data_IF_656528062532
#
_entry.id   IF_656528062532
#
_cell.length_a   1.000
_cell.length_b   1.000
_cell.length_c   1.000
_cell.angle_alpha   90.00
_cell.angle_beta   90.00
_cell.angle_gamma   90.00
#
_symmetry.space_group_name_H-M   'P 1'
#
loop_
_entity.id
_entity.type
_entity.pdbx_description
1 polymer ?
#
# COMPACT_ATOMS: atom_id res chain seq x y z
N UNK A 1 22.11 3.99 1.30
CA UNK A 1 21.97 3.16 -0.27
C UNK A 1 21.01 2.24 -0.04
N UNK A 2 20.92 1.32 0.98
CA UNK A 2 19.43 0.49 1.14
C UNK A 2 18.12 1.65 1.62
N UNK A 3 18.36 2.60 1.85
CA UNK A 3 17.23 3.59 1.73
C UNK A 3 15.91 4.16 1.01
N UNK A 4 17.31 4.14 -0.42
CA UNK A 4 16.85 5.02 -1.86
C UNK A 4 16.00 3.55 -2.51
N UNK A 5 16.88 2.62 -2.35
CA UNK A 5 16.06 1.64 -3.02
C UNK A 5 14.65 1.01 -2.36
N UNK A 6 14.53 0.85 -0.88
CA UNK A 6 13.28 0.32 -0.11
C UNK A 6 12.50 1.60 -0.59
N UNK A 7 12.48 2.79 -0.87
CA UNK A 7 11.72 4.02 -1.09
C UNK A 7 11.37 3.89 -2.64
N UNK A 8 12.37 3.80 -3.75
CA UNK A 8 12.40 3.31 -5.00
C UNK A 8 11.03 2.31 -5.23
N UNK A 9 11.45 0.96 -4.91
CA UNK A 9 10.35 -0.33 -4.63
C UNK A 9 9.27 -0.01 -4.25
N UNK A 10 9.13 0.63 -3.08
CA UNK A 10 8.07 1.57 -2.33
C UNK A 10 6.88 2.23 -3.35
N UNK A 11 7.90 3.34 -4.14
CA UNK A 11 7.18 4.30 -5.01
C UNK A 11 6.69 3.64 -6.25
N UNK A 12 7.64 2.56 -6.67
CA UNK A 12 7.22 1.95 -7.67
C UNK A 12 5.59 1.17 -8.00
N UNK A 13 5.45 0.19 -7.05
CA UNK A 13 4.99 -0.20 -6.39
C UNK A 13 3.63 0.22 -6.58
N UNK A 14 3.22 1.44 -5.60
CA UNK A 14 1.78 2.27 -5.32
C UNK A 14 1.97 2.86 -6.75
N UNK A 15 2.72 3.48 -7.50
CA UNK A 15 2.84 3.94 -8.53
C UNK A 15 1.64 2.93 -9.45
N UNK A 16 1.97 1.74 -9.91
CA UNK A 16 1.73 0.70 -10.67
C UNK A 16 -0.08 0.23 -9.81
N UNK A 17 -0.06 0.56 -8.69
CA UNK A 17 -1.74 0.17 -7.79
C UNK A 17 -2.18 0.82 -8.03
N UNK A 18 -1.85 2.62 -8.11
CA UNK A 18 -2.70 3.87 -8.31
C UNK A 18 -3.13 3.62 -9.84
N UNK A 19 -2.20 3.42 -11.06
CA UNK A 19 -2.48 3.26 -12.22
C UNK A 19 -3.38 2.11 -12.39
N UNK A 20 -3.38 1.24 -11.66
CA UNK A 20 -4.72 -0.15 -12.17
C UNK A 20 -5.29 0.18 -11.43
N UNK A 21 -5.80 1.16 -10.11
CA UNK A 21 -6.66 1.61 -9.75
C UNK A 21 -7.50 2.30 -10.71
N UNK A 22 -7.35 3.53 -11.57
CA UNK A 22 -7.96 3.98 -12.87
C UNK A 22 -7.99 3.46 -13.73
N UNK A 23 -7.31 2.51 -14.02
CA UNK A 23 -7.43 1.51 -15.47
C UNK A 23 -8.67 0.46 -15.24
N UNK A 24 -8.85 0.06 -13.86
CA UNK A 24 -10.02 -0.57 -13.16
C UNK A 24 -11.12 0.14 -13.36
N UNK A 25 -11.20 1.44 -12.86
CA UNK A 25 -12.28 2.56 -13.11
C UNK A 25 -12.93 2.85 -14.43
N UNK A 26 -11.72 2.55 -15.25
CA UNK A 26 -11.82 3.16 -16.58
C UNK A 26 -12.90 1.95 -17.43
N UNK A 27 -12.16 0.48 -17.24
CA UNK A 27 -12.81 -0.58 -17.82
C UNK A 27 -13.85 -0.87 -17.24
N UNK A 28 -13.82 -0.82 -15.81
CA UNK A 28 -15.55 -1.23 -15.35
C UNK A 28 -16.69 0.00 -15.86
N UNK A 29 -16.47 1.01 -15.71
CA UNK A 29 -17.67 1.94 -16.66
C UNK A 29 -17.90 2.00 -18.20
N UNK A 30 -16.37 1.46 -19.08
CA UNK A 30 -16.83 1.73 -20.12
C UNK A 30 -17.25 0.38 -20.44
N UNK A 31 -17.03 -1.13 -19.76
CA UNK A 31 -17.44 -2.38 -19.56
C UNK A 31 -18.94 -2.49 -19.06
N UNK A 32 -19.46 -1.13 -18.65
CA UNK A 32 -20.83 -0.98 -17.85
C UNK A 32 -21.89 -0.95 -19.42
N UNK A 33 -22.84 -2.62 -19.16
CA UNK A 33 -24.34 -2.67 -19.68
C UNK A 33 -25.18 -2.71 -18.47
N UNK A 34 -26.07 -2.50 -19.03
CA UNK A 34 -27.55 -2.29 -18.46
C UNK A 34 -27.85 -3.45 -17.69
N UNK A 35 -26.93 -4.62 -17.53
CA UNK A 35 -27.41 -5.50 -16.44
C UNK A 35 -27.33 -5.21 -14.88
N UNK A 36 -28.31 -5.56 -14.98
CA UNK A 36 -28.56 -5.25 -13.11
C UNK A 36 -28.20 -6.22 -12.43
N UNK A 37 -26.46 -6.16 -11.53
CA UNK A 37 -26.04 -6.60 -10.35
C UNK A 37 -26.31 -6.20 -9.18
N UNK A 38 -26.55 -6.75 -8.74
CA UNK A 38 -27.25 -6.67 -7.04
C UNK A 38 -25.95 -6.24 -6.71
N UNK A 39 -24.65 -6.16 -6.75
CA UNK A 39 -23.28 -6.03 -6.39
C UNK A 39 -22.74 -4.79 -6.73
N UNK A 40 -23.11 -4.60 -7.88
CA UNK A 40 -22.74 -3.34 -8.49
C UNK A 40 -23.49 -1.90 -8.77
N UNK A 41 -23.82 -1.68 -7.04
CA UNK A 41 -24.69 -0.67 -7.32
C UNK A 41 -23.48 0.64 -7.32
N UNK A 42 -24.55 2.09 -7.92
CA UNK A 42 -23.82 3.21 -8.25
C UNK A 42 -23.29 3.59 -7.00
N UNK A 43 -23.80 3.85 -5.38
CA UNK A 43 -23.57 3.75 -4.17
C UNK A 43 -22.54 3.37 -3.61
N UNK A 44 -22.31 2.06 -3.80
CA UNK A 44 -20.87 1.29 -3.61
C UNK A 44 -19.68 1.29 -4.19
N UNK A 45 -20.05 1.67 -5.70
CA UNK A 45 -18.85 2.15 -6.44
C UNK A 45 -18.39 3.83 -6.09
N UNK A 46 -19.68 4.62 -6.01
CA UNK A 46 -19.21 5.47 -5.62
C UNK A 46 -18.16 6.23 -4.46
N UNK A 47 -18.94 5.57 -3.22
CA UNK A 47 -18.05 5.16 -1.83
C UNK A 47 -16.95 4.74 -1.77
N UNK A 48 -16.88 3.26 -2.95
CA UNK A 48 -15.62 2.71 -2.80
C UNK A 48 -14.61 3.74 -3.45
N UNK A 49 -14.36 4.43 -4.96
CA UNK A 49 -13.72 5.53 -5.34
C UNK A 49 -13.66 6.64 -4.40
N UNK A 50 -14.38 7.01 -3.66
CA UNK A 50 -14.25 8.16 -2.92
C UNK A 50 -13.40 8.04 -1.95
N UNK A 51 -13.16 6.67 -1.01
CA UNK A 51 -12.54 6.52 0.13
C UNK A 51 -11.10 5.83 -0.34
N UNK A 52 -11.10 5.25 -1.58
CA UNK A 52 -9.48 5.13 -2.56
C UNK A 52 -9.05 6.50 -2.86
N UNK A 53 -9.75 7.13 -2.94
CA UNK A 53 -8.91 8.59 -3.49
C UNK A 53 -8.56 9.55 -2.65
N UNK A 54 -9.26 9.33 -1.47
CA UNK A 54 -8.51 10.24 -0.18
C UNK A 54 -7.18 9.49 0.26
N UNK A 55 -7.15 7.99 -0.32
CA UNK A 55 -5.89 7.24 0.47
C UNK A 55 -5.47 7.92 -0.62
N UNK A 56 -5.17 7.37 -1.87
CA UNK A 56 -4.46 7.49 -3.08
C UNK A 56 -4.01 9.40 -2.88
N UNK A 57 -5.06 10.33 -2.52
CA UNK A 57 -4.44 12.02 -1.92
C UNK A 57 -3.13 11.99 -0.77
N UNK A 58 -3.78 11.27 0.07
CA UNK A 58 -2.33 10.94 1.66
C UNK A 58 -1.43 10.33 0.93
N UNK A 59 -1.38 9.19 0.14
CA UNK A 59 -0.39 8.90 -0.29
C UNK A 59 0.64 10.06 -1.79
N UNK A 60 -0.08 11.06 -2.37
CA UNK A 60 0.44 11.50 -2.71
C UNK A 60 1.24 12.58 -2.05
N UNK A 61 1.02 13.65 -1.17
CA UNK A 61 1.55 14.44 -0.63
C UNK A 61 2.68 13.64 0.67
N UNK A 62 2.68 12.32 1.08
CA UNK A 62 3.58 11.24 1.37
C UNK A 62 4.83 11.18 0.30
N UNK A 63 4.56 11.01 -0.65
CA UNK A 63 5.78 10.57 -1.75
C UNK A 63 6.24 11.74 -1.99
N UNK A 64 5.78 12.69 -2.41
CA UNK A 64 6.52 14.36 -2.13
C UNK A 64 6.93 14.44 -0.96
N UNK A 65 6.57 14.65 0.16
CA UNK A 65 7.56 14.65 1.19
C UNK A 65 8.88 13.69 1.09
N UNK A 66 8.45 12.84 1.23
CA UNK A 66 9.30 11.75 0.99
C UNK A 66 10.61 11.57 -0.16
N UNK A 67 10.11 12.15 -1.12
CA UNK A 67 10.83 12.41 -2.32
C UNK A 67 11.75 14.11 -2.30
N UNK A 68 10.70 14.59 -1.44
CA UNK A 68 12.03 15.84 -1.43
C UNK A 68 12.95 15.91 -0.18
N UNK A 69 12.88 14.64 0.88
CA UNK A 69 13.53 14.75 2.24
C UNK A 69 14.78 13.56 1.63
N UNK A 70 14.32 12.90 0.93
CA UNK A 70 15.53 12.47 -0.06
C UNK A 70 16.35 12.82 -0.79
N UNK A 71 15.80 14.31 -1.89
CA UNK A 71 16.76 15.11 -2.49
C UNK A 71 17.54 15.88 -1.46
N UNK A 72 17.15 16.24 -0.78
CA UNK A 72 17.69 16.91 0.65
C UNK A 72 19.01 16.14 1.08
N UNK A 73 18.48 15.09 1.31
CA UNK A 73 19.81 14.17 2.45
C UNK A 73 20.87 13.68 1.36
N UNK A 74 20.69 13.84 -0.51
CA UNK A 74 21.77 13.07 -1.13
C UNK A 74 21.80 14.03 -2.51
N UNK A 75 21.41 15.45 -2.17
CA UNK A 75 21.90 16.12 -3.41
C UNK A 75 23.78 16.53 -3.58
N UNK A 76 23.99 16.87 -2.88
CA UNK A 76 25.29 16.86 -2.06
C UNK A 76 26.32 15.61 -2.09
N UNK A 77 25.62 14.89 -2.00
CA UNK A 77 27.12 13.33 -1.90
C UNK A 77 26.85 12.83 -3.73
N UNK A 78 28.26 12.34 -3.11
CA UNK A 78 28.74 11.28 -4.78
C UNK A 78 27.78 9.90 -4.40
N UNK A 79 27.60 9.08 -5.21
CA UNK A 79 27.45 7.74 -4.62
C UNK A 79 28.17 6.72 -5.45
N UNK A 80 28.73 5.54 -4.91
CA UNK A 80 29.11 4.18 -5.35
C UNK A 80 28.18 3.45 -4.91
N UNK A 81 27.40 2.71 -5.83
CA UNK A 81 26.07 1.94 -5.50
C UNK A 81 27.42 0.43 -4.77
N UNK A 82 26.76 -0.31 -3.82
CA UNK A 82 27.50 -1.03 -2.98
C UNK A 82 27.37 -2.41 -4.07
N UNK A 83 26.44 -2.54 -4.74
CA UNK A 83 26.10 -4.04 -5.79
C UNK A 83 26.64 -4.20 -7.05
N UNK A 84 26.77 -2.54 -7.35
CA UNK A 84 27.43 -2.39 -8.95
C UNK A 84 28.31 -1.32 -8.56
N UNK A 85 29.64 -1.20 -8.96
CA UNK A 85 30.23 0.00 -9.21
C UNK A 85 28.75 1.36 -10.38
N UNK A 86 28.99 2.40 -9.77
CA UNK A 86 28.12 3.14 -10.72
C UNK A 86 26.68 3.09 -11.02
N UNK A 87 25.80 3.43 -10.04
CA UNK A 87 24.15 4.30 -10.41
C UNK A 87 24.97 5.57 -9.99
N UNK A 88 25.23 6.39 -10.84
CA UNK A 88 25.63 8.05 -10.60
C UNK A 88 24.42 8.77 -10.11
N UNK A 89 24.40 9.53 -9.10
CA UNK A 89 23.92 10.95 -8.30
C UNK A 89 23.29 11.38 -9.52
N UNK A 90 23.40 11.42 -10.87
CA UNK A 90 22.44 12.35 -12.35
C UNK A 90 21.81 11.25 -12.49
N UNK A 91 21.35 9.94 -12.41
CA UNK A 91 20.78 9.06 -12.94
C UNK A 91 19.79 8.63 -11.60
N UNK A 92 19.99 9.09 -10.72
CA UNK A 92 18.95 9.19 -9.51
C UNK A 92 18.17 9.79 -8.98
N UNK A 93 18.90 11.63 -9.53
CA UNK A 93 18.15 12.98 -9.74
C UNK A 93 17.02 12.78 -11.14
N UNK A 94 17.37 12.55 -11.69
CA UNK A 94 16.42 12.12 -13.40
C UNK A 94 15.49 11.11 -12.91
N UNK A 95 15.66 10.03 -11.71
CA UNK A 95 14.66 9.14 -11.50
C UNK A 95 13.50 10.02 -10.77
N UNK A 96 14.22 10.56 -9.78
CA UNK A 96 12.96 11.67 -8.65
C UNK A 96 12.37 12.37 -9.64
N UNK A 97 13.19 13.17 -10.41
CA UNK A 97 12.38 14.40 -11.39
C UNK A 97 11.53 13.75 -12.25
N UNK A 98 11.48 12.83 -12.82
CA UNK A 98 10.31 11.57 -13.31
C UNK A 98 9.27 11.51 -13.04
N UNK A 99 9.75 10.71 -11.38
CA UNK A 99 8.50 10.11 -10.88
C UNK A 99 7.73 11.52 -9.97
N UNK A 100 8.32 12.64 -9.47
CA UNK A 100 7.55 14.17 -9.30
C UNK A 100 6.66 14.13 -10.32
N UNK A 101 6.77 13.72 -11.65
CA UNK A 101 5.92 14.06 -12.84
C UNK A 101 4.57 13.10 -12.69
N UNK A 102 5.58 11.78 -12.50
CA UNK A 102 4.34 10.60 -12.57
C UNK A 102 2.83 11.00 -11.26
N UNK A 103 3.43 11.26 -10.48
CA UNK A 103 2.61 11.38 -9.12
C UNK A 103 1.87 12.41 -8.91
N UNK A 104 2.42 13.92 -10.01
CA UNK A 104 1.63 15.00 -10.06
C UNK A 104 0.57 14.49 -11.06
N UNK A 105 1.32 13.56 -12.48
CA UNK A 105 -0.19 13.44 -13.36
C UNK A 105 -1.51 12.15 -12.60
N UNK A 106 -0.63 11.37 -11.67
CA UNK A 106 -2.25 10.54 -11.20
C UNK A 106 -2.91 11.11 -10.46
N UNK A 107 -2.13 12.59 -9.61
CA UNK A 107 -3.24 13.10 -8.31
C UNK A 107 -3.99 14.07 -9.47
N UNK A 108 -3.75 14.52 -10.95
CA UNK A 108 -4.45 15.07 -11.59
C UNK A 108 -5.80 14.53 -12.30
N UNK A 109 -5.29 12.77 -12.09
CA UNK A 109 -6.42 12.06 -12.77
C UNK A 109 -7.01 12.00 -11.67
N UNK A 110 -6.77 11.52 -10.44
CA UNK A 110 -7.72 11.33 -9.31
C UNK A 110 -8.85 12.89 -8.63
N UNK A 111 -7.84 13.78 -8.91
CA UNK A 111 -8.82 14.78 -8.47
C UNK A 111 -9.98 15.17 -9.75
N UNK A 112 -9.82 14.49 -10.94
CA UNK A 112 -10.48 14.74 -12.07
C UNK A 112 -11.70 13.37 -11.69
N UNK A 113 -11.53 12.20 -11.57
CA UNK A 113 -12.40 11.08 -11.44
C UNK A 113 -13.28 11.50 -10.06
N UNK A 114 -12.64 12.09 -8.94
CA UNK A 114 -13.11 12.69 -8.09
C UNK A 114 -14.56 13.81 -8.42
N UNK A 115 -14.15 14.61 -9.35
CA UNK A 115 -15.35 15.74 -9.80
C UNK A 115 -16.30 14.86 -10.36
N UNK A 116 -15.73 13.72 -11.12
CA UNK A 116 -17.07 13.51 -12.69
C UNK A 116 -17.38 12.55 -11.78
N UNK A 117 -16.55 12.13 -10.56
CA UNK A 117 -18.09 11.09 -9.50
C UNK A 117 -19.10 11.78 -8.41
N UNK A 118 -18.64 12.88 -8.21
CA UNK A 118 -19.75 13.94 -7.72
C UNK A 118 -20.31 14.73 -8.56
N UNK A 119 -20.16 15.09 -9.43
CA UNK A 119 -21.09 15.75 -10.59
C UNK A 119 -21.68 14.80 -11.18
N UNK A 120 -22.02 13.57 -11.60
CA UNK A 120 -22.90 12.41 -11.93
C UNK A 120 -23.44 12.17 -10.65
N UNK A 121 -22.94 12.44 -8.77
CA UNK A 121 -24.34 12.12 -8.03
C UNK A 121 -24.74 13.28 -7.96
N UNK A 122 -24.39 14.07 -8.20
CA UNK A 122 -25.51 15.24 -8.15
C UNK A 122 -27.35 15.17 -9.07
N UNK A 123 -27.01 14.43 -10.00
CA UNK A 123 -28.06 14.23 -11.06
C UNK A 123 -29.26 13.29 -10.47
N UNK A 124 -30.41 13.65 -10.53
CA UNK A 124 -31.59 13.97 -9.72
C UNK A 124 -32.38 12.95 -10.61
N UNK A 125 -33.51 12.44 -10.62
CA UNK A 125 -34.86 11.69 -11.55
C UNK A 125 -34.97 13.08 -11.58
N UNK A 126 -35.61 12.97 -13.43
CA UNK A 126 -36.16 14.07 -14.41
C UNK A 126 -37.64 13.57 -13.96
N UNK A 127 -38.77 14.25 -13.65
CA UNK A 127 -40.07 13.75 -13.70
C UNK A 127 -40.58 13.20 -15.00
N UNK A 128 -41.43 11.94 -15.12
CA UNK A 128 -41.35 11.35 -16.77
C UNK A 128 -40.39 11.24 -17.45
N UNK A 129 -38.91 10.44 -16.76
CA UNK A 129 -37.68 9.93 -17.69
C UNK A 129 -38.62 8.55 -17.34
N UNK A 130 -38.12 7.86 -18.89
CA UNK A 130 -38.52 6.12 -18.26
C UNK A 130 -36.89 5.27 -18.08
N UNK A 131 -35.80 6.16 -18.36
CA UNK A 131 -34.52 5.45 -17.58
C UNK A 131 -34.31 5.62 -16.14
N UNK A 132 -33.84 4.82 -15.47
CA UNK A 132 -33.72 4.61 -13.91
C UNK A 132 -32.87 5.18 -13.81
N UNK A 133 -32.60 5.87 -12.45
CA UNK A 133 -31.42 7.29 -12.33
C UNK A 133 -30.17 6.30 -12.16
N UNK A 134 -30.01 5.10 -11.72
CA UNK A 134 -28.45 4.25 -11.69
C UNK A 134 -28.31 4.05 -12.93
N UNK A 135 -29.00 4.21 -13.84
CA UNK A 135 -28.68 3.98 -15.36
C UNK A 135 -28.22 5.27 -15.68
N UNK A 136 -29.04 6.46 -15.48
CA UNK A 136 -28.82 7.78 -16.33
C UNK A 136 -27.03 8.13 -15.67
N UNK A 137 -26.72 7.44 -14.11
CA UNK A 137 -25.63 8.18 -13.41
C UNK A 137 -24.34 7.36 -14.21
N UNK A 138 -24.39 5.90 -14.57
CA UNK A 138 -23.68 5.03 -15.28
C UNK A 138 -23.13 5.24 -16.41
N UNK A 139 -24.72 5.74 -17.63
CA UNK A 139 -24.15 6.73 -18.68
C UNK A 139 -23.66 7.56 -18.87
N UNK A 140 -24.16 8.64 -17.69
CA UNK A 140 -23.19 9.81 -17.40
C UNK A 140 -21.25 10.12 -17.20
N UNK A 141 -21.65 8.53 -16.34
CA UNK A 141 -19.83 8.23 -16.23
C UNK A 141 -19.03 7.84 -17.13
N UNK A 142 -19.91 6.95 -18.25
CA UNK A 142 -19.53 6.12 -18.87
C UNK A 142 -19.29 7.57 -20.32
N UNK A 143 -19.95 8.25 -20.40
CA UNK A 143 -19.49 9.23 -21.43
C UNK A 143 -17.98 10.29 -21.10
N UNK A 144 -18.11 10.66 -20.19
CA UNK A 144 -17.05 11.50 -19.42
C UNK A 144 -15.34 10.66 -19.57
N UNK A 145 -15.74 9.47 -19.09
CA UNK A 145 -14.18 8.37 -19.52
C UNK A 145 -14.08 8.42 -20.80
N UNK A 146 -14.98 8.47 -21.55
CA UNK A 146 -14.52 8.20 -22.90
C UNK A 146 -14.17 9.12 -23.59
N UNK A 147 -14.76 10.23 -23.66
CA UNK A 147 -13.94 11.83 -23.38
C UNK A 147 -12.34 11.39 -23.51
N UNK A 148 -11.61 10.90 -22.40
CA UNK A 148 -10.85 10.79 -21.87
C UNK A 148 -10.21 9.57 -22.00
N UNK A 149 -10.48 8.78 -22.85
CA UNK A 149 -9.71 7.13 -23.07
C UNK A 149 -8.18 7.30 -23.60
N UNK A 150 -8.63 8.03 -24.89
CA UNK A 150 -7.37 8.29 -25.65
C UNK A 150 -6.13 9.17 -24.62
N UNK A 151 -6.57 10.03 -24.15
CA UNK A 151 -5.60 10.88 -23.10
C UNK A 151 -5.14 9.73 -22.21
N UNK A 152 -6.24 9.16 -21.21
CA UNK A 152 -5.45 8.23 -20.69
C UNK A 152 -4.74 7.12 -21.09
N UNK A 153 -5.24 6.78 -22.21
CA UNK A 153 -4.22 4.97 -22.96
C UNK A 153 -3.11 5.69 -23.48
N UNK A 154 -2.35 6.76 -23.47
CA UNK A 154 -1.37 6.88 -23.79
C UNK A 154 -0.14 7.48 -22.73
N UNK A 155 -1.05 7.35 -21.48
CA UNK A 155 -0.11 7.54 -19.88
C UNK A 155 0.10 6.60 -19.53
N UNK A 156 -0.88 5.78 -19.73
CA UNK A 156 -1.04 3.86 -19.43
C UNK A 156 -0.13 3.73 -20.25
N UNK A 157 -0.02 3.81 -21.04
CA UNK A 157 0.79 2.94 -22.52
C UNK A 157 2.51 3.65 -22.17
N UNK A 158 2.46 5.16 -21.82
CA UNK A 158 4.41 5.38 -21.37
C UNK A 158 4.65 4.64 -19.92
N UNK A 159 3.67 4.89 -19.02
CA UNK A 159 3.49 4.32 -18.19
C UNK A 159 4.57 2.67 -17.89
N UNK A 160 3.30 1.83 -18.53
CA UNK A 160 4.00 -0.14 -19.04
C UNK A 160 5.10 0.33 -19.81
N UNK A 161 5.47 0.98 -20.90
CA UNK A 161 6.29 0.75 -21.54
C UNK A 161 7.43 1.25 -21.82
N UNK A 162 7.45 2.54 -21.16
CA UNK A 162 8.79 3.00 -21.06
C UNK A 162 9.74 3.37 -20.00
N UNK A 163 8.51 4.01 -19.04
CA UNK A 163 9.15 3.81 -17.60
C UNK A 163 9.90 2.66 -16.50
N UNK A 164 8.48 1.69 -16.45
CA UNK A 164 8.56 0.36 -16.11
C UNK A 164 9.77 -0.25 -16.61
N UNK A 165 9.75 -0.35 -17.83
CA UNK A 165 11.24 -0.81 -18.31
C UNK A 165 12.51 -0.52 -18.13
N UNK A 166 12.52 0.80 -18.36
CA UNK A 166 13.23 2.14 -18.07
C UNK A 166 14.01 1.47 -16.21
N UNK A 167 13.30 1.60 -15.42
CA UNK A 167 13.50 1.41 -14.27
C UNK A 167 13.63 -0.40 -13.69
N UNK A 168 13.49 -0.94 -14.04
CA UNK A 168 13.05 -2.55 -13.83
C UNK A 168 14.23 -2.72 -13.90
N UNK A 169 14.95 -2.73 -15.38
CA UNK A 169 16.62 -2.87 -15.47
C UNK A 169 17.51 -2.11 -14.47
N UNK A 170 17.23 -1.23 -13.66
CA UNK A 170 17.83 -0.45 -12.57
C UNK A 170 17.71 -1.13 -11.41
N UNK A 171 16.40 -1.65 -10.75
CA UNK A 171 16.29 -2.03 -9.63
C UNK A 171 16.11 -3.50 -9.94
N UNK A 172 16.13 -4.23 -10.96
CA UNK A 172 16.18 -5.58 -11.20
C UNK A 172 16.69 -6.96 -10.27
N UNK A 173 17.29 -6.50 -9.29
CA UNK A 173 17.91 -7.82 -8.49
C UNK A 173 16.73 -7.34 -7.03
N UNK A 174 16.40 -6.25 -6.84
CA UNK A 174 15.45 -6.30 -5.86
C UNK A 174 13.80 -6.35 -6.14
N UNK A 175 13.15 -5.94 -7.28
CA UNK A 175 12.36 -6.47 -7.63
C UNK A 175 11.62 -8.12 -7.10
N UNK A 176 10.71 -8.05 -5.92
CA UNK A 176 9.73 -9.40 -6.07
C UNK A 176 8.94 -9.77 -7.31
N UNK A 177 9.31 -10.66 -7.24
CA UNK A 177 8.14 -11.28 -8.61
C UNK A 177 7.04 -10.85 -8.41
N UNK A 178 6.41 -9.34 -8.61
CA UNK A 178 5.46 -8.91 -8.65
C UNK A 178 4.43 -9.50 -9.70
N UNK A 179 4.41 -10.63 -10.24
CA UNK A 179 3.65 -11.09 -11.19
C UNK A 179 3.01 -12.66 -10.64
N UNK A 180 2.85 -12.69 -9.46
CA UNK A 180 2.45 -13.57 -8.04
C UNK A 180 1.31 -13.42 -7.53
N UNK A 181 -0.31 -13.33 -7.83
CA UNK A 181 -0.98 -12.99 -6.52
C UNK A 181 -0.72 -13.87 -5.45
N UNK A 182 0.25 -14.40 -5.20
CA UNK A 182 0.52 -14.60 -3.81
C UNK A 182 1.43 -13.89 -2.81
N UNK A 183 0.77 -14.26 -1.15
CA UNK A 183 1.23 -12.97 -0.54
C UNK A 183 2.95 -12.83 -0.19
N UNK A 184 3.17 -11.71 -0.42
CA UNK A 184 4.49 -11.28 -0.58
C UNK A 184 5.10 -10.17 0.06
N UNK A 185 6.32 -10.26 0.57
CA UNK A 185 6.61 -9.06 1.56
C UNK A 185 7.41 -7.90 0.70
N UNK A 186 7.45 -7.42 0.35
CA UNK A 186 7.66 -6.03 -0.38
C UNK A 186 8.20 -4.76 0.69
N UNK A 187 9.46 -4.40 0.21
CA UNK A 187 10.21 -3.64 1.20
C UNK A 187 9.78 -2.29 0.91
N UNK A 188 10.26 -1.85 2.03
CA UNK A 188 9.14 -0.08 2.22
C UNK A 188 10.14 0.57 3.08
N UNK A 189 10.04 1.91 3.14
CA UNK A 189 10.52 2.77 4.20
C UNK A 189 9.74 3.89 4.75
N UNK A 190 10.07 4.45 5.91
CA UNK A 190 9.97 5.78 6.12
C UNK A 190 8.09 5.84 6.37
N UNK A 191 7.37 5.06 6.13
CA UNK A 191 6.57 5.30 6.86
C UNK A 191 5.23 5.07 5.48
N UNK A 192 5.91 4.63 4.43
CA UNK A 192 5.15 4.14 3.06
C UNK A 192 4.30 2.84 3.34
N UNK A 193 3.11 2.91 3.01
CA UNK A 193 2.36 1.39 3.06
C UNK A 193 2.16 1.50 1.76
N UNK A 194 2.59 -0.02 1.03
CA UNK A 194 2.27 -0.75 -0.14
C UNK A 194 0.91 -0.77 -0.67
N UNK A 195 0.48 -0.52 -1.54
CA UNK A 195 -1.07 -1.41 -2.01
C UNK A 195 -0.98 -3.00 -1.68
N UNK A 196 -2.66 -3.04 -1.03
CA UNK A 196 -2.47 -4.77 -0.87
C UNK A 196 -2.03 -5.02 0.97
N UNK A 197 -1.61 -4.09 1.02
CA UNK A 197 -0.66 -4.03 2.64
C UNK A 197 -2.05 -5.17 3.36
N UNK A 198 -1.84 -5.95 4.35
CA UNK A 198 -2.41 -6.78 5.24
C UNK A 198 -2.31 -5.70 6.52
N UNK A 199 -3.67 -5.18 7.02
CA UNK A 199 -3.37 -4.36 8.36
C UNK A 199 -3.66 -5.53 9.35
N UNK A 200 -2.75 -4.84 10.50
CA UNK A 200 -2.42 -5.38 11.75
C UNK A 200 -3.59 -5.12 12.39
N UNK A 201 -4.54 -3.82 12.46
CA UNK A 201 -5.29 -3.48 13.46
C UNK A 201 -5.25 -2.04 13.30
N UNK A 202 -6.19 -1.59 14.33
CA UNK A 202 -6.21 -0.21 14.64
C UNK A 202 -5.03 -0.15 16.25
N UNK A 203 -4.56 1.18 16.12
CA UNK A 203 -3.78 1.63 16.95
C UNK A 203 -3.93 3.37 17.26
N UNK A 204 -4.43 3.87 18.20
CA UNK A 204 -4.39 4.92 18.56
C UNK A 204 -5.01 6.50 17.62
N UNK A 205 -6.08 5.40 16.79
CA UNK A 205 -7.21 6.13 15.62
C UNK A 205 -6.78 6.01 14.77
N UNK A 206 -4.85 5.01 13.97
CA UNK A 206 -4.48 4.98 12.63
C UNK A 206 -4.47 3.48 12.37
N UNK A 207 -4.86 3.18 11.29
CA UNK A 207 -4.52 1.79 10.57
C UNK A 207 -3.17 1.39 11.00
N UNK A 208 -2.73 0.37 11.82
CA UNK A 208 -1.05 -0.35 11.47
C UNK A 208 -1.27 -1.21 10.58
N UNK A 209 -0.01 -1.55 10.01
CA UNK A 209 0.10 -2.58 8.99
C UNK A 209 1.05 -3.92 9.63
N UNK A 210 1.33 -4.79 8.96
CA UNK A 210 1.80 -5.87 8.93
C UNK A 210 3.29 -5.69 8.08
N UNK A 211 4.28 -5.28 8.98
CA UNK A 211 5.79 -5.91 8.79
C UNK A 211 6.23 -6.33 9.31
N UNK A 212 7.49 -6.56 8.71
CA UNK A 212 8.57 -7.53 9.31
C UNK A 212 10.17 -6.93 9.34
N UNK A 213 11.19 -6.53 10.23
CA UNK A 213 12.45 -6.28 10.04
C UNK A 213 13.40 -7.01 10.49
N UNK A 214 15.03 -6.86 10.07
CA UNK A 214 16.09 -7.39 10.58
C UNK A 214 16.59 -6.87 11.83
N UNK A 215 16.54 -7.61 13.27
CA UNK A 215 16.77 -6.98 14.70
C UNK A 215 17.95 -7.78 14.75
N UNK A 216 19.23 -7.78 14.94
CA UNK A 216 20.82 -8.56 15.41
C UNK A 216 20.22 -9.95 14.31
N UNK A 217 20.53 -9.43 13.62
CA UNK A 217 20.17 -10.78 12.23
C UNK A 217 18.97 -11.63 12.38
N UNK A 218 18.06 -10.87 13.16
CA UNK A 218 17.10 -12.04 12.95
C UNK A 218 16.19 -11.46 12.25
N UNK A 219 15.23 -11.83 11.75
CA UNK A 219 13.70 -11.44 11.24
C UNK A 219 12.48 -11.34 12.52
N UNK A 220 12.48 -10.56 12.74
CA UNK A 220 10.86 -10.38 13.52
C UNK A 220 10.05 -9.44 12.83
N UNK A 221 8.45 -9.91 13.60
CA UNK A 221 7.58 -9.29 12.75
C UNK A 221 7.64 -7.66 14.17
N UNK A 222 6.80 -6.79 13.31
CA UNK A 222 6.88 -5.59 13.28
C UNK A 222 5.84 -4.72 12.79
N UNK A 223 4.85 -3.61 13.73
CA UNK A 223 3.96 -2.67 13.75
C UNK A 223 4.29 -1.94 13.20
N UNK A 224 3.92 -1.70 11.16
CA UNK A 224 4.49 -0.36 10.18
C UNK A 224 2.97 0.29 11.14
N UNK A 225 3.67 2.12 11.97
CA UNK A 225 2.92 3.27 11.89
C UNK A 225 3.48 3.87 10.94
N UNK A 226 2.36 4.56 9.97
CA UNK A 226 2.68 5.48 8.48
C UNK A 226 2.78 7.04 9.67
N UNK A 227 2.21 7.67 10.37
CA UNK A 227 2.32 8.57 11.38
C UNK A 227 4.10 8.79 11.48
N UNK A 228 4.02 7.45 11.87
CA UNK A 228 5.81 7.66 12.90
C UNK A 228 6.74 7.95 11.90
N UNK A 229 6.96 7.08 10.68
CA UNK A 229 7.53 6.75 9.52
C UNK A 229 8.60 5.75 9.67
N UNK A 230 7.46 4.69 10.84
CA UNK A 230 8.94 3.71 11.27
C UNK A 230 7.94 2.14 11.16
N UNK A 231 8.09 1.36 11.43
CA UNK A 231 7.85 -0.09 11.91
C UNK A 231 8.50 -0.19 13.59
N UNK A 232 7.91 -0.78 14.60
CA UNK A 232 7.63 -0.79 15.86
C UNK A 232 8.55 -2.57 15.86
N UNK A 233 9.58 -2.51 16.21
CA UNK A 233 9.89 -4.10 16.73
C UNK A 233 9.96 -4.10 18.75
N UNK A 234 9.80 -5.38 19.07
CA UNK A 234 10.20 -5.19 20.58
C UNK A 234 11.00 -6.82 20.72
N UNK A 235 12.25 -5.87 21.44
CA UNK A 235 13.62 -6.67 21.15
C UNK A 235 14.25 -6.66 22.46
N UNK A 236 15.18 -7.74 22.53
CA UNK A 236 15.97 -7.27 24.12
C UNK A 236 15.35 -6.15 25.48
N UNK A 237 14.04 -6.77 25.50
CA UNK A 237 13.82 -5.45 26.56
C UNK A 237 12.98 -4.44 26.16
N UNK A 238 13.44 -3.83 24.84
CA UNK A 238 13.23 -2.32 24.98
C UNK A 238 12.36 -2.22 23.30
N UNK A 239 11.44 -1.15 23.03
CA UNK A 239 10.77 -1.22 21.52
C UNK A 239 12.14 -0.61 20.94
N UNK A 240 12.78 -1.20 19.60
CA UNK A 240 13.06 -0.57 18.42
C UNK A 240 12.11 0.02 17.44
N UNK A 241 13.08 1.04 17.01
CA UNK A 241 12.36 1.89 15.88
C UNK A 241 13.34 1.49 14.52
N UNK A 242 12.64 1.61 13.43
CA UNK A 242 12.94 1.19 12.28
C UNK A 242 12.57 1.81 10.82
N UNK A 243 13.13 2.44 10.44
CA UNK A 243 12.82 3.31 9.37
C UNK A 243 12.87 2.39 7.91
N UNK A 244 13.55 1.31 7.93
CA UNK A 244 13.59 0.23 6.72
C UNK A 244 12.97 -1.34 7.07
N UNK A 245 11.85 -1.68 6.24
CA UNK A 245 11.15 -2.61 6.75
C UNK A 245 10.48 -3.48 5.61
N UNK A 246 9.93 -4.37 5.37
CA UNK A 246 9.33 -5.39 4.94
C UNK A 246 7.98 -5.20 5.17
N UNK A 247 6.73 -5.08 4.44
CA UNK A 247 5.24 -5.25 4.23
C UNK A 247 4.40 -5.99 3.71
N UNK A 248 4.12 -6.57 4.68
CA UNK A 248 3.42 -8.03 3.67
C UNK A 248 1.89 -7.62 3.24
N UNK A 249 1.92 -7.75 1.25
CA UNK A 249 1.23 -7.22 0.99
C UNK A 249 0.29 -8.98 0.23
N UNK A 250 -0.97 -8.24 -0.38
CA UNK A 250 -1.71 -9.30 -1.34
C UNK A 250 -2.00 -10.83 -0.64
N UNK A 251 -1.84 -11.07 0.83
CA UNK A 251 -2.28 -11.80 1.21
C UNK A 251 -3.82 -12.29 1.80
N UNK A 252 -4.19 -13.36 1.32
CA UNK A 252 -5.87 -13.74 1.95
C UNK A 252 -5.69 -14.39 3.12
N UNK A 253 -5.39 -13.34 3.74
CA UNK A 253 -5.64 -13.57 5.58
C UNK A 253 -6.48 -13.02 6.03
N UNK A 254 -6.75 -13.89 7.25
CA UNK A 254 -7.62 -13.23 9.02
C UNK A 254 -7.06 -13.82 10.45
N UNK A 255 -7.40 -12.88 10.80
CA UNK A 255 -7.22 -12.98 12.32
C UNK A 255 -7.85 -14.00 13.12
N UNK A 256 -7.48 -14.73 13.66
CA UNK A 256 -8.24 -16.22 14.02
C UNK A 256 -8.03 -16.19 15.78
N UNK A 257 -8.94 -16.15 16.48
CA UNK A 257 -8.69 -16.28 18.07
C UNK A 257 -8.09 -17.48 18.54
N UNK A 258 -6.67 -17.38 19.01
CA UNK A 258 -6.09 -18.81 19.54
C UNK A 258 -5.65 -18.65 20.72
N UNK A 259 -5.29 -19.79 21.29
CA UNK A 259 -4.86 -19.90 22.42
C UNK A 259 -3.23 -20.71 22.62
N UNK A 260 -2.45 -20.09 23.49
CA UNK A 260 -1.11 -20.63 23.09
C UNK A 260 -0.54 -21.75 23.59
N UNK A 261 0.78 -22.42 23.05
CA UNK A 261 1.30 -24.17 23.21
C UNK A 261 1.34 -24.88 21.85
N UNK A 262 0.29 -24.00 21.03
CA UNK A 262 0.36 -24.60 19.71
C UNK A 262 0.49 -23.71 18.20
N UNK A 263 0.66 -23.86 17.47
CA UNK A 263 0.72 -22.85 16.29
C UNK A 263 -0.13 -23.83 15.22
N UNK A 264 -1.32 -23.25 14.44
CA UNK A 264 -1.96 -23.67 13.15
C UNK A 264 -1.31 -23.50 11.84
N UNK A 265 -1.40 -25.07 11.27
CA UNK A 265 -0.77 -25.63 10.22
C UNK A 265 -0.70 -23.91 8.77
N UNK A 266 -1.59 -23.41 9.10
CA UNK A 266 -1.67 -22.25 7.98
C UNK A 266 -1.46 -20.66 8.24
N UNK A 267 -0.95 -20.79 10.25
CA UNK A 267 -0.48 -19.88 10.51
C UNK A 267 0.86 -18.68 10.01
N UNK A 268 0.24 -17.42 9.72
CA UNK A 268 1.80 -16.56 8.51
C UNK A 268 2.55 -16.28 10.00
N UNK A 269 3.80 -17.35 9.26
CA UNK A 269 5.55 -16.73 9.56
C UNK A 269 6.25 -16.01 8.92
N UNK A 270 7.03 -15.34 9.71
CA UNK A 270 7.57 -13.75 8.96
C UNK A 270 8.70 -14.54 9.46
N UNK A 271 9.42 -15.53 9.83
CA UNK A 271 10.72 -16.06 9.57
C UNK A 271 10.74 -17.25 10.46
N UNK A 272 11.53 -18.18 10.42
CA UNK A 272 11.41 -19.75 10.83
C UNK A 272 11.21 -20.03 12.00
N UNK A 273 10.23 -20.87 12.50
CA UNK A 273 9.35 -20.66 13.78
C UNK A 273 9.04 -18.93 14.45
N UNK A 274 8.66 -18.05 13.86
CA UNK A 274 8.54 -16.66 14.56
C UNK A 274 7.10 -16.17 13.81
N UNK A 275 5.65 -16.33 14.74
CA UNK A 275 4.39 -16.40 13.85
C UNK A 275 4.23 -14.67 13.75
N UNK A 276 2.92 -14.38 13.42
CA UNK A 276 2.43 -12.76 13.90
C UNK A 276 0.79 -12.85 14.57
N UNK A 277 1.32 -12.63 15.67
CA UNK A 277 -0.17 -12.58 16.61
C UNK A 277 -0.61 -10.91 17.03
N UNK A 278 -2.06 -11.25 16.99
CA UNK A 278 -1.81 -9.70 17.86
C UNK A 278 -2.88 -9.53 19.28
N UNK A 279 -2.90 -8.72 19.92
CA UNK A 279 -3.85 -8.34 21.63
C UNK A 279 -4.79 -7.31 21.39
N UNK A 280 -6.01 -7.69 21.80
CA UNK A 280 -6.61 -6.02 21.87
C UNK A 280 -7.23 -5.64 22.93
N UNK A 281 -6.66 -4.57 22.81
CA UNK A 281 -6.84 -3.65 24.57
C UNK A 281 -7.41 -2.26 24.32
N UNK A 282 -8.72 -2.37 24.84
CA UNK A 282 -9.18 -0.79 25.00
C UNK A 282 -9.19 -0.38 23.50
N UNK A 283 -9.50 -0.97 22.79
CA UNK A 283 -9.97 -0.84 20.80
C UNK A 283 -8.57 -1.00 20.32
N UNK A 284 -7.46 -0.82 20.98
CA UNK A 284 -6.41 -0.36 20.20
C UNK A 284 -5.78 -2.51 19.89
N UNK A 285 -5.25 -2.47 18.79
CA UNK A 285 -4.80 -3.80 18.28
C UNK A 285 -3.19 -3.94 18.57
N UNK A 286 -2.22 -4.79 19.25
CA UNK A 286 -1.07 -5.11 19.47
C UNK A 286 -0.53 -5.30 18.80
N UNK A 287 0.24 -5.48 17.81
CA UNK A 287 1.02 -6.20 17.28
C UNK A 287 1.78 -7.23 17.63
N UNK A 288 2.21 -8.63 17.83
CA UNK A 288 3.25 -9.26 18.87
C UNK A 288 4.05 -10.56 17.97
N UNK A 289 5.12 -10.81 18.45
CA UNK A 289 5.69 -11.63 17.78
C UNK A 289 5.10 -13.06 18.83
N UNK A 290 4.77 -14.40 18.01
CA UNK A 290 4.71 -15.64 18.70
C UNK A 290 5.62 -16.56 18.23
N UNK A 291 6.11 -17.44 19.00
CA UNK A 291 7.42 -18.11 18.73
C UNK A 291 7.10 -19.23 19.79
N UNK A 292 8.01 -20.02 19.89
CA UNK A 292 8.08 -21.45 20.63
C UNK A 292 9.04 -20.66 22.29
N UNK A 293 8.85 -22.24 23.71
CA UNK A 293 8.51 -22.63 23.27
C UNK A 293 6.80 -22.69 24.13
N UNK A 294 6.40 -21.81 24.24
CA UNK A 294 4.97 -21.72 24.80
C UNK A 294 3.86 -21.00 23.41
N UNK A 295 4.49 -20.28 22.44
CA UNK A 295 3.99 -19.89 21.36
C UNK A 295 2.68 -18.79 21.96
N UNK A 296 3.31 -17.73 23.08
CA UNK A 296 2.76 -16.89 23.32
C UNK A 296 2.25 -15.62 22.48
N UNK A 297 1.76 -14.80 22.51
CA UNK A 297 1.68 -13.62 21.88
C UNK A 297 2.28 -12.58 22.67
N UNK A 298 3.58 -12.20 22.39
CA UNK A 298 4.66 -11.41 22.83
C UNK A 298 4.12 -10.12 21.89
N UNK A 299 3.85 -9.23 23.22
CA UNK A 299 3.23 -7.19 22.79
C UNK A 299 3.78 -6.78 23.91
N UNK A 300 3.84 -5.22 22.95
CA UNK A 300 4.12 -3.85 23.97
C UNK A 300 3.08 -3.29 24.33
N UNK A 301 3.31 -3.42 25.38
CA UNK A 301 1.96 -2.36 26.38
C UNK A 301 2.64 -1.11 26.99
N UNK A 302 2.20 0.46 27.08
CA UNK A 302 2.97 0.86 28.10
C UNK A 302 4.59 0.92 28.01
N UNK A 303 4.80 0.80 26.58
CA UNK A 303 6.56 0.43 26.71
C UNK A 303 7.50 -0.87 27.49
N UNK A 304 6.27 -1.62 28.20
CA UNK A 304 6.89 -2.73 28.43
C UNK A 304 6.12 -4.58 27.80
N UNK A 305 7.26 -5.39 28.00
CA UNK A 305 6.49 -6.66 27.18
C UNK A 305 5.73 -6.74 28.26
N UNK A 306 4.97 -7.96 27.25
CA UNK A 306 4.03 -8.65 27.76
C UNK A 306 3.86 -10.01 27.04
N UNK A 307 3.34 -10.81 27.64
CA UNK A 307 2.89 -12.31 26.86
C UNK A 307 1.50 -13.07 27.14
N UNK A 308 0.68 -12.93 26.32
CA UNK A 308 -0.55 -13.42 26.48
C UNK A 308 -0.93 -14.57 25.66
N UNK A 309 -1.72 -15.55 26.21
CA UNK A 309 -2.09 -17.06 26.10
C UNK A 309 -3.26 -16.81 25.50
N UNK A 310 -3.91 -15.43 25.42
CA UNK A 310 -4.80 -15.67 24.65
C UNK A 310 -4.60 -14.50 23.81
N UNK A 311 -4.82 -14.67 22.65
CA UNK A 311 -4.34 -13.95 20.98
C UNK A 311 -5.34 -13.98 20.04
N UNK A 312 -4.94 -12.94 18.71
CA UNK A 312 -5.47 -13.43 17.89
C UNK A 312 -4.14 -14.10 16.73
N UNK A 313 -4.02 -14.95 15.90
CA UNK A 313 -2.82 -15.64 15.27
C UNK A 313 -3.41 -15.11 14.05
N UNK A 314 -2.59 -15.04 13.16
CA UNK A 314 -2.85 -14.43 11.39
C UNK A 314 -2.68 -15.55 10.52
#
# INVERSE_FOLDING_TARGET
>A
MADWHAMMVSLMWNMQAWRDWIQEIFEHALSYHNTPSTRDTWSSFQRRITTEALQWRQYSMFCHQLTTRLHIRYKDREFVSPTRTTVQTKTYIACQEEMLKIIEMFNKWTKWLTLVVKETNTLQEMSGADVPLHQTRWTHLKIKLEGYAKDWSKYNMFLKGSWEKKYSSVIEDYLPEWKKSDAVWVVSACGAVPSGAVAAGVFDGEVTWVARTTHKCKVLPAALYPSKHCCLVYADGIVHKYTKYQVMCNAEVRWVAWRGGSVGARAVEVAPGVYVGRVQHRGNHLLGAVHAPHYRCHVVFFGRPFAFNNYELL
#
